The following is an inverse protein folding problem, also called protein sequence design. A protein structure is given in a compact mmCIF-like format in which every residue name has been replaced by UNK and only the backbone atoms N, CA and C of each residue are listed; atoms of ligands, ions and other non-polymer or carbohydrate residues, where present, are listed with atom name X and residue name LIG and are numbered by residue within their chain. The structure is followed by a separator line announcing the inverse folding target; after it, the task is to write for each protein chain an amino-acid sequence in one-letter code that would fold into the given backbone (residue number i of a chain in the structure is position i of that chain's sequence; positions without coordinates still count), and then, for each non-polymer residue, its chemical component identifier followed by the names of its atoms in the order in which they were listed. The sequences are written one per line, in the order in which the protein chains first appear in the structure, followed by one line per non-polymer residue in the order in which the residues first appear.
data_IF_661745920326
#
_entry.id   IF_661745920326
#
_cell.length_a   1.000
_cell.length_b   1.000
_cell.length_c   1.000
_cell.angle_alpha   90.00
_cell.angle_beta   90.00
_cell.angle_gamma   90.00
#
_symmetry.space_group_name_H-M   'P 1'
#
loop_
_entity.id
_entity.type
_entity.pdbx_description
1 polymer ?
#
# COMPACT_ATOMS: atom_id res chain seq x y z
N UNK A 1 8.03 12.03 14.69
CA UNK A 1 7.19 10.63 14.95
C UNK A 1 7.09 9.93 13.57
N UNK A 2 7.75 9.03 13.15
CA UNK A 2 7.01 8.77 11.98
C UNK A 2 5.66 7.91 12.18
N UNK A 3 4.54 8.24 11.02
CA UNK A 3 3.44 7.82 11.10
C UNK A 3 2.78 6.76 10.35
N UNK A 4 1.62 5.98 9.74
CA UNK A 4 1.64 5.02 9.43
C UNK A 4 0.97 6.16 7.90
N UNK A 5 1.39 5.83 6.62
CA UNK A 5 0.73 5.97 5.44
C UNK A 5 0.21 5.41 5.04
N UNK A 6 -1.63 5.75 4.76
CA UNK A 6 -2.59 4.93 3.84
C UNK A 6 -2.99 5.58 3.02
N UNK A 7 -3.60 4.47 1.85
CA UNK A 7 -4.24 4.61 0.41
C UNK A 7 -6.06 3.84 0.98
N UNK A 8 -7.09 4.95 1.31
CA UNK A 8 -8.08 4.10 1.30
C UNK A 8 -8.70 4.30 -0.45
N UNK A 9 -9.55 3.38 -0.87
CA UNK A 9 -10.57 3.11 -2.06
C UNK A 9 -11.89 3.43 -1.97
N UNK A 10 -12.81 4.09 -2.72
CA UNK A 10 -14.17 3.70 -2.64
C UNK A 10 -14.87 3.74 -3.91
N UNK A 11 -14.82 2.25 -4.34
CA UNK A 11 -16.07 2.05 -5.79
C UNK A 11 -17.52 2.24 -5.64
N UNK A 12 -18.15 2.91 -6.63
CA UNK A 12 -19.78 2.95 -6.73
C UNK A 12 -19.85 2.07 -7.04
N UNK A 13 -21.29 1.85 -6.34
CA UNK A 13 -22.09 0.07 -6.12
C UNK A 13 -21.33 -0.63 -6.33
N UNK A 14 -20.79 -0.67 -5.43
CA UNK A 14 -19.54 -1.87 -4.74
C UNK A 14 -20.42 -3.04 -4.98
N UNK A 15 -19.71 -4.49 -5.41
CA UNK A 15 -20.02 -5.75 -5.71
C UNK A 15 -19.18 -6.67 -4.85
N UNK A 16 -19.19 -6.83 -3.93
CA UNK A 16 -18.52 -8.22 -3.15
C UNK A 16 -17.59 -9.26 -4.38
N UNK A 17 -18.77 -9.47 -5.37
CA UNK A 17 -17.87 -10.39 -6.46
C UNK A 17 -17.11 -9.57 -7.26
N UNK A 18 -17.12 -8.13 -7.18
CA UNK A 18 -16.28 -7.17 -8.21
C UNK A 18 -14.93 -7.38 -7.34
N UNK A 19 -14.57 -7.67 -5.99
CA UNK A 19 -13.44 -7.57 -5.21
C UNK A 19 -12.16 -8.09 -5.46
N UNK A 20 -12.54 -9.41 -5.65
CA UNK A 20 -11.18 -10.06 -6.67
C UNK A 20 -10.58 -9.32 -8.06
N UNK A 21 -11.15 -8.89 -9.07
CA UNK A 21 -11.08 -8.12 -10.38
C UNK A 21 -10.47 -6.67 -9.89
N UNK A 22 -11.24 -5.83 -8.72
CA UNK A 22 -10.39 -4.29 -8.01
C UNK A 22 -9.19 -4.40 -7.66
N UNK A 23 -9.22 -5.86 -6.67
CA UNK A 23 -7.43 -5.91 -5.94
C UNK A 23 -6.55 -5.94 -7.14
N UNK A 24 -6.45 -7.11 -7.81
CA UNK A 24 -5.69 -7.15 -9.68
C UNK A 24 -5.47 -5.68 -10.05
N UNK A 25 -6.87 -5.36 -10.24
CA UNK A 25 -6.37 -3.58 -10.78
C UNK A 25 -5.26 -2.89 -9.75
N UNK A 26 -5.37 -2.71 -8.40
CA UNK A 26 -4.47 -1.81 -8.02
C UNK A 26 -3.31 -2.64 -7.55
N UNK A 27 -3.14 -3.94 -7.60
CA UNK A 27 -2.01 -4.49 -7.72
C UNK A 27 -1.77 -4.61 -8.72
N UNK A 28 -1.58 -4.36 -9.92
CA UNK A 28 -1.03 -4.06 -11.35
C UNK A 28 -0.68 -2.55 -11.65
N UNK A 29 -1.51 -1.46 -10.30
CA UNK A 29 -0.73 -0.39 -10.78
C UNK A 29 0.14 -0.10 -9.77
N UNK A 30 0.36 -0.97 -8.85
CA UNK A 30 1.29 -1.05 -7.91
C UNK A 30 2.66 -1.01 -7.99
N UNK A 31 2.69 -2.25 -9.62
CA UNK A 31 4.04 -2.87 -9.99
C UNK A 31 4.18 -2.05 -11.07
N UNK A 32 3.52 -1.14 -12.06
CA UNK A 32 3.33 -0.41 -12.78
C UNK A 32 4.80 0.94 -12.27
N UNK A 33 4.30 1.22 -11.06
CA UNK A 33 4.75 2.13 -10.13
C UNK A 33 5.60 1.89 -9.17
N UNK A 34 6.42 0.72 -9.79
CA UNK A 34 7.79 0.56 -9.26
C UNK A 34 7.80 -0.65 -8.41
N UNK A 35 6.22 -1.40 -7.64
CA UNK A 35 6.44 -2.09 -6.32
C UNK A 35 6.55 -3.20 -7.02
N UNK A 36 6.66 -4.25 -6.43
CA UNK A 36 6.76 -5.68 -6.86
C UNK A 36 5.51 -6.67 -7.48
N UNK A 37 6.46 -7.31 -8.58
CA UNK A 37 4.96 -7.96 -9.37
C UNK A 37 4.37 -9.51 -8.86
N UNK A 38 5.00 -9.86 -7.64
CA UNK A 38 4.70 -11.34 -7.06
C UNK A 38 4.31 -10.77 -5.22
N UNK A 39 3.22 -11.66 -5.14
CA UNK A 39 2.79 -11.38 -3.58
C UNK A 39 3.36 -12.12 -2.73
N UNK A 40 4.32 -11.53 -1.33
CA UNK A 40 5.15 -12.42 -0.17
C UNK A 40 3.80 -12.93 0.48
N UNK A 41 3.21 -12.56 1.21
CA UNK A 41 1.55 -12.90 1.81
C UNK A 41 0.37 -13.10 1.57
N UNK A 42 -0.49 -13.82 1.36
CA UNK A 42 -1.83 -14.01 1.43
C UNK A 42 -2.69 -14.30 2.14
N UNK A 43 -3.88 -13.60 3.09
CA UNK A 43 -4.11 -13.72 3.95
C UNK A 43 -5.64 -13.74 4.10
N UNK A 44 -7.10 -14.14 4.49
CA UNK A 44 -8.01 -13.69 4.61
C UNK A 44 -8.65 -13.76 6.22
N UNK A 45 -8.79 -12.90 6.47
CA UNK A 45 -9.30 -12.67 7.89
C UNK A 45 -11.30 -12.89 8.39
N UNK A 46 -11.44 -13.83 8.89
CA UNK A 46 -13.29 -13.81 9.47
C UNK A 46 -13.46 -12.54 10.51
N UNK A 47 -14.75 -12.09 10.22
CA UNK A 47 -15.17 -11.18 11.06
C UNK A 47 -14.33 -10.46 11.43
N UNK A 48 -13.32 -9.81 12.09
CA UNK A 48 -12.42 -9.12 12.69
C UNK A 48 -11.49 -9.39 12.39
N UNK A 49 -9.91 -8.67 12.82
CA UNK A 49 -8.29 -8.76 12.54
C UNK A 49 -8.47 -9.38 13.73
N UNK A 50 -8.92 -9.58 14.89
CA UNK A 50 -8.86 -10.24 16.13
C UNK A 50 -9.04 -11.99 15.84
N UNK A 51 -9.29 -12.39 14.44
CA UNK A 51 -9.73 -14.04 14.50
C UNK A 51 -8.24 -14.65 13.76
N UNK A 52 -8.12 -16.09 13.71
CA UNK A 52 -7.46 -16.58 13.04
C UNK A 52 -7.93 -16.36 11.58
N UNK A 53 -6.58 -16.31 10.56
CA UNK A 53 -6.97 -16.52 9.36
C UNK A 53 -7.32 -17.71 9.44
N UNK A 54 -8.59 -17.38 8.28
CA UNK A 54 -9.25 -18.61 7.80
C UNK A 54 -8.35 -19.27 6.43
N UNK A 55 -7.78 -18.21 5.27
CA UNK A 55 -6.60 -18.55 4.89
C UNK A 55 -5.58 -18.04 4.81
N UNK A 56 -3.92 -18.73 5.07
CA UNK A 56 -2.71 -18.11 4.97
C UNK A 56 -1.82 -18.62 4.36
N UNK A 57 -1.33 -17.88 3.32
CA UNK A 57 -0.11 -18.28 2.41
C UNK A 57 1.13 -17.44 2.54
N UNK A 58 2.00 -17.96 2.96
CA UNK A 58 3.45 -17.62 2.62
C UNK A 58 3.84 -17.66 1.20
N UNK A 59 4.79 -17.08 -0.02
CA UNK A 59 5.02 -17.64 -0.97
C UNK A 59 6.71 -17.08 -1.15
N UNK A 60 7.35 -18.33 -1.30
CA UNK A 60 9.10 -18.43 -1.77
C UNK A 60 8.76 -17.87 -2.44
N UNK A 61 10.98 -16.91 -2.68
CA UNK A 61 11.12 -16.88 -4.06
C UNK A 61 11.47 -17.87 -5.22
N UNK A 62 11.29 -18.86 -4.55
CA UNK A 62 11.16 -20.16 -6.10
C UNK A 62 10.07 -20.62 -6.49
N UNK A 63 8.84 -19.72 -5.83
CA UNK A 63 7.00 -20.37 -6.85
C UNK A 63 7.00 -19.22 -7.33
N UNK A 64 7.74 -18.35 -8.26
CA UNK A 64 6.76 -17.41 -9.03
C UNK A 64 5.36 -17.19 -9.57
N UNK A 65 5.50 -18.72 -9.89
CA UNK A 65 4.15 -18.73 -10.96
C UNK A 65 3.15 -18.96 -9.50
N UNK A 66 3.18 -19.30 -8.19
CA UNK A 66 2.25 -19.10 -7.26
C UNK A 66 1.83 -17.68 -6.72
N UNK A 67 3.37 -16.94 -6.81
CA UNK A 67 3.04 -15.80 -5.84
C UNK A 67 2.81 -14.69 -7.21
N UNK A 68 2.34 -15.27 -8.29
CA UNK A 68 1.93 -14.53 -9.11
C UNK A 68 0.40 -13.83 -8.34
N UNK A 69 0.19 -12.10 -8.36
CA UNK A 69 -1.58 -11.53 -8.35
C UNK A 69 -2.17 -12.30 -8.73
N UNK A 70 -2.36 -13.23 -9.84
CA UNK A 70 -3.23 -13.34 -11.11
C UNK A 70 -3.71 -14.69 -10.00
N UNK A 71 -3.06 -15.50 -9.35
CA UNK A 71 -3.20 -16.74 -8.81
C UNK A 71 -3.15 -16.50 -7.41
N UNK A 72 -2.49 -15.79 -6.65
CA UNK A 72 -2.66 -15.63 -5.01
C UNK A 72 -3.85 -15.09 -4.76
N UNK A 73 -4.54 -14.01 -5.66
CA UNK A 73 -5.85 -13.64 -5.16
C UNK A 73 -6.85 -14.14 -5.28
N UNK A 74 -7.07 -15.15 -6.44
CA UNK A 74 -8.50 -16.14 -6.62
C UNK A 74 -8.00 -16.97 -5.12
N UNK A 75 -7.06 -17.10 -5.09
CA UNK A 75 -6.59 -18.48 -4.30
C UNK A 75 -6.87 -18.41 -2.48
N UNK A 76 -6.93 -16.77 -2.15
CA UNK A 76 -6.92 -16.39 -1.19
C UNK A 76 -8.70 -16.01 -1.63
N UNK A 77 -9.42 -15.74 -2.03
CA UNK A 77 -11.10 -15.12 -2.35
C UNK A 77 -11.50 -17.00 -2.28
N UNK A 78 -10.99 -17.93 -2.87
CA UNK A 78 -12.11 -18.86 -2.81
C UNK A 78 -12.96 -19.39 -1.79
N UNK A 79 -13.01 -18.58 -0.48
CA UNK A 79 -14.14 -18.69 0.28
C UNK A 79 -14.20 -16.90 0.52
N UNK A 80 -14.76 -15.97 -0.83
CA UNK A 80 -15.26 -15.23 -0.94
C UNK A 80 -16.77 -14.74 0.03
N UNK A 81 -16.58 -14.28 0.75
CA UNK A 81 -17.33 -14.00 2.24
C UNK A 81 -17.66 -12.55 2.49
N UNK A 82 -18.66 -11.83 2.53
CA UNK A 82 -19.13 -10.72 3.49
C UNK A 82 -18.39 -10.05 4.77
N UNK A 83 -18.30 -11.05 5.67
CA UNK A 83 -17.20 -10.89 7.02
C UNK A 83 -15.94 -11.21 6.90
N UNK A 84 -15.45 -10.91 5.52
CA UNK A 84 -13.67 -11.71 5.66
C UNK A 84 -13.27 -10.28 5.15
N UNK A 85 -12.35 -10.11 5.58
CA UNK A 85 -11.27 -9.13 4.86
C UNK A 85 -9.85 -9.77 3.95
N UNK A 86 -9.26 -9.47 3.30
CA UNK A 86 -8.35 -10.34 2.56
C UNK A 86 -6.84 -9.64 2.38
N UNK A 87 -5.81 -9.74 2.76
CA UNK A 87 -4.82 -9.11 2.81
C UNK A 87 -3.32 -9.79 1.95
N UNK A 88 -3.00 -9.23 1.38
CA UNK A 88 -2.16 -9.27 0.42
C UNK A 88 -0.78 -8.24 0.90
N UNK A 89 0.41 -9.07 0.95
CA UNK A 89 1.52 -8.04 1.65
C UNK A 89 2.23 -8.38 -0.13
N UNK A 90 2.86 -7.86 -0.58
CA UNK A 90 4.03 -6.54 -1.38
C UNK A 90 5.52 -5.85 -0.97
N UNK A 91 6.22 -5.68 -1.52
CA UNK A 91 7.08 -4.94 -1.88
C UNK A 91 7.67 -3.93 -2.48
N UNK A 92 7.54 -3.04 -1.61
CA UNK A 92 8.04 -1.66 -2.46
C UNK A 92 9.89 -1.19 -2.36
N UNK A 93 10.45 -1.16 -3.23
CA UNK A 93 11.69 -1.05 -2.96
C UNK A 93 12.24 0.76 -3.21
N UNK A 94 12.31 1.20 -1.65
CA UNK A 94 11.90 2.72 -1.72
C UNK A 94 13.11 2.78 -1.31
N UNK A 95 13.93 4.73 -1.47
CA UNK A 95 15.13 5.25 -1.22
C UNK A 95 15.09 5.29 0.53
N UNK A 96 16.11 4.73 0.94
CA UNK A 96 16.40 5.31 2.55
C UNK A 96 18.17 5.18 2.86
N UNK A 97 18.21 6.29 3.94
CA UNK A 97 19.31 6.54 4.59
C UNK A 97 19.63 4.92 5.75
N UNK A 98 20.74 4.78 5.63
CA UNK A 98 20.97 4.17 6.37
C UNK A 98 21.73 4.33 7.37
N UNK A 99 21.54 3.68 8.84
CA UNK A 99 21.64 4.75 9.49
C UNK A 99 22.94 5.29 9.67
N UNK A 100 22.45 6.81 10.06
CA UNK A 100 23.86 7.52 10.23
C UNK A 100 24.56 7.06 11.47
N UNK A 101 26.10 7.29 11.05
CA UNK A 101 27.21 7.22 11.93
C UNK A 101 27.26 9.10 11.92
N UNK A 102 28.82 9.46 12.56
CA UNK A 102 29.58 10.69 12.08
C UNK A 102 29.74 11.09 10.93
N UNK A 103 29.24 10.43 9.38
CA UNK A 103 29.93 10.05 8.25
C UNK A 103 28.73 10.55 7.58
N UNK A 104 28.80 10.96 6.35
CA UNK A 104 27.67 11.22 5.17
C UNK A 104 27.02 10.23 4.82
N UNK A 105 25.86 10.62 5.01
CA UNK A 105 24.35 9.93 4.47
C UNK A 105 24.84 8.79 3.52
N UNK A 106 24.44 6.92 3.65
CA UNK A 106 24.71 6.15 2.85
C UNK A 106 23.60 6.10 2.46
N UNK A 107 22.74 6.24 0.90
CA UNK A 107 21.37 6.25 0.38
C UNK A 107 21.60 4.73 -0.04
N UNK A 108 20.21 3.60 0.26
CA UNK A 108 20.18 3.20 -0.62
C UNK A 108 18.60 2.50 -0.99
N UNK A 109 18.29 1.98 -1.74
CA UNK A 109 16.70 1.30 -2.25
C UNK A 109 16.76 -0.07 -1.04
N UNK A 110 15.81 0.11 0.13
CA UNK A 110 15.11 -0.92 1.06
C UNK A 110 13.85 -1.27 0.20
N UNK A 111 13.88 -2.72 0.64
CA UNK A 111 12.36 -3.12 0.30
C UNK A 111 11.39 -3.27 1.60
N UNK A 112 10.37 -2.50 1.24
CA UNK A 112 9.32 -2.09 2.47
C UNK A 112 8.02 -3.08 1.96
N UNK A 113 7.99 -3.53 3.12
CA UNK A 113 6.25 -4.17 3.04
C UNK A 113 5.54 -3.00 2.77
N UNK A 114 4.37 -3.53 1.28
CA UNK A 114 2.97 -2.48 1.77
C UNK A 114 2.08 -3.84 1.54
N UNK A 115 0.91 -3.45 2.36
CA UNK A 115 -0.27 -4.26 2.43
C UNK A 115 -1.37 -3.77 1.31
N UNK A 116 -2.15 -4.54 0.74
CA UNK A 116 -3.20 -4.21 0.00
C UNK A 116 -4.49 -5.14 0.45
N UNK A 117 -5.50 -4.71 0.70
CA UNK A 117 -6.64 -5.05 2.22
C UNK A 117 -7.83 -4.58 1.47
N UNK A 118 -8.77 -6.05 0.65
CA UNK A 118 -9.79 -5.54 0.25
C UNK A 118 -11.03 -6.44 1.85
N UNK A 119 -11.59 -5.37 1.65
CA UNK A 119 -12.76 -6.02 2.82
C UNK A 119 -14.36 -5.60 2.74
N UNK A 120 -14.92 -6.93 2.91
CA UNK A 120 -16.31 -7.46 2.98
C UNK A 120 -17.13 -6.47 3.39
N UNK A 121 -18.39 -6.20 3.45
CA UNK A 121 -19.16 -5.06 3.58
C UNK A 121 -19.53 -5.68 5.25
N UNK A 122 -19.70 -6.79 5.80
CA UNK A 122 -19.55 -6.64 6.97
C UNK A 122 -18.74 -7.41 8.02
N UNK A 123 -17.23 -7.46 7.52
CA UNK A 123 -16.14 -7.30 8.35
C UNK A 123 -15.92 -5.83 9.05
N UNK A 124 -15.61 -6.61 10.53
CA UNK A 124 -15.28 -5.05 11.43
C UNK A 124 -15.96 -4.44 11.76
N UNK A 125 -17.35 -4.78 12.14
CA UNK A 125 -18.59 -3.48 11.94
C UNK A 125 -18.55 -2.65 10.34
N UNK A 126 -18.59 -3.05 9.64
CA UNK A 126 -18.58 -2.46 8.40
C UNK A 126 -17.78 -1.61 7.75
N UNK A 127 -15.85 -1.74 8.16
CA UNK A 127 -14.87 -1.20 8.46
C UNK A 127 -14.66 0.07 7.48
N UNK A 128 -15.10 -0.89 5.96
CA UNK A 128 -15.05 -0.66 4.98
C UNK A 128 -15.64 0.88 4.82
N UNK A 129 -16.18 1.55 5.46
CA UNK A 129 -17.26 2.72 5.00
C UNK A 129 -15.77 3.87 5.14
N UNK A 130 -14.86 3.39 6.51
CA UNK A 130 -14.09 4.39 6.62
C UNK A 130 -12.22 4.09 5.97
N UNK A 131 -12.60 2.79 5.95
CA UNK A 131 -11.35 1.92 5.57
C UNK A 131 -11.03 2.36 4.19
N UNK A 132 -12.55 2.50 3.25
CA UNK A 132 -12.67 1.94 1.57
C UNK A 132 -12.92 0.46 1.63
N UNK A 133 -13.32 -0.10 0.57
CA UNK A 133 -13.67 -1.13 0.01
C UNK A 133 -12.17 -2.00 -0.12
N UNK A 134 -10.94 -1.14 -0.49
CA UNK A 134 -9.67 -1.19 -0.59
C UNK A 134 -9.13 -0.62 -0.02
N UNK A 135 -8.24 -0.92 0.96
CA UNK A 135 -6.83 0.15 1.73
C UNK A 135 -5.96 -0.29 1.00
N UNK A 136 -5.00 0.30 1.02
CA UNK A 136 -3.34 0.24 1.25
C UNK A 136 -2.57 1.00 2.09
N UNK A 137 -1.52 0.33 2.94
CA UNK A 137 -0.78 0.18 4.26
C UNK A 137 0.90 0.43 3.07
N UNK A 138 0.91 2.07 3.65
CA UNK A 138 2.23 1.67 3.01
C UNK A 138 3.45 1.88 4.38
N UNK A 139 3.55 1.40 5.44
CA UNK A 139 4.05 1.74 6.22
C UNK A 139 4.32 2.40 6.92
N UNK A 140 5.41 2.88 7.46
CA UNK A 140 5.85 4.58 8.22
C UNK A 140 6.07 5.12 6.93
N UNK A 141 5.75 6.66 6.89
CA UNK A 141 5.84 7.76 6.30
C UNK A 141 6.78 7.98 5.74
N UNK A 142 8.19 7.71 7.19
CA UNK A 142 9.58 8.42 7.26
C UNK A 142 10.09 8.32 5.67
N UNK A 143 10.05 7.35 4.53
CA UNK A 143 10.57 7.41 3.48
C UNK A 143 9.96 8.50 1.94
N UNK A 144 8.97 8.76 2.60
CA UNK A 144 8.37 10.20 1.97
C UNK A 144 8.88 11.47 2.66
N UNK A 145 8.74 11.72 3.92
CA UNK A 145 8.69 12.54 4.40
C UNK A 145 9.93 13.15 5.05
N UNK A 146 10.80 12.41 5.52
CA UNK A 146 11.62 12.80 6.48
C UNK A 146 11.77 13.45 7.15
N UNK A 147 10.93 13.72 8.09
CA UNK A 147 10.05 15.09 8.70
C UNK A 147 11.17 15.29 9.90
N UNK A 148 11.39 16.67 9.98
CA UNK A 148 12.30 17.44 11.09
C UNK A 148 13.96 17.33 10.91
N UNK A 149 14.00 16.97 9.75
CA UNK A 149 15.38 16.22 9.07
C UNK A 149 15.54 17.79 7.82
N UNK A 150 16.44 18.37 7.95
CA UNK A 150 17.11 19.50 6.75
C UNK A 150 18.19 18.67 5.88
N UNK A 151 17.08 18.39 4.83
CA UNK A 151 17.46 17.46 3.50
C UNK A 151 18.69 18.36 2.47
N UNK A 152 20.17 17.68 2.67
CA UNK A 152 20.79 18.27 1.32
C UNK A 152 19.98 17.81 0.30
N UNK A 153 21.02 18.13 -0.96
CA UNK A 153 20.36 18.16 -2.50
C UNK A 153 20.35 16.27 -2.98
N UNK A 154 21.39 15.56 -2.38
CA UNK A 154 21.17 13.94 -2.63
C UNK A 154 19.73 13.35 -1.43
N UNK A 155 19.60 13.92 -0.95
CA UNK A 155 18.61 13.25 0.20
C UNK A 155 17.15 14.04 0.07
N UNK A 156 17.07 15.18 -0.82
CA UNK A 156 15.71 15.85 -1.58
C UNK A 156 15.74 15.25 -2.69
N UNK A 157 16.57 14.67 -3.88
CA UNK A 157 16.40 14.00 -4.67
C UNK A 157 15.88 12.53 -4.27
N UNK A 158 16.71 11.67 -3.63
CA UNK A 158 15.66 10.56 -3.31
C UNK A 158 14.33 10.29 -2.18
N UNK A 159 14.43 11.29 -1.69
CA UNK A 159 12.55 11.66 -1.10
C UNK A 159 11.76 12.11 -2.47
N UNK A 160 12.42 13.04 -3.35
CA UNK A 160 11.82 13.44 -4.22
C UNK A 160 11.35 12.20 -4.97
N UNK A 161 12.19 10.96 -5.51
CA UNK A 161 12.23 9.67 -6.35
C UNK A 161 10.67 8.57 -5.66
N UNK A 162 10.93 8.72 -4.22
CA UNK A 162 9.76 7.64 -3.43
C UNK A 162 8.50 8.76 -3.55
N UNK A 163 8.49 10.09 -3.53
CA UNK A 163 7.12 10.61 -3.36
C UNK A 163 6.79 10.52 -4.63
N UNK A 164 7.10 10.33 -6.15
CA UNK A 164 6.86 10.54 -7.01
C UNK A 164 6.07 9.30 -7.51
N UNK A 165 6.70 7.91 -6.83
CA UNK A 165 6.22 6.40 -7.05
C UNK A 165 5.07 6.72 -6.54
N UNK A 166 4.99 7.13 -5.32
CA UNK A 166 3.82 7.34 -4.37
C UNK A 166 2.67 7.74 -5.17
N UNK A 167 2.87 9.42 -5.88
CA UNK A 167 1.74 9.72 -6.56
C UNK A 167 1.58 8.90 -8.05
N UNK A 168 2.45 8.26 -8.70
CA UNK A 168 2.47 7.88 -9.64
C UNK A 168 1.51 6.43 -9.46
N UNK A 169 1.56 5.51 -8.51
CA UNK A 169 0.73 4.52 -8.00
C UNK A 169 -1.03 5.26 -7.58
N UNK A 170 -0.88 6.20 -6.98
CA UNK A 170 -2.30 6.84 -6.33
C UNK A 170 -2.71 7.41 -8.21
N UNK A 171 -2.18 7.95 -8.41
CA UNK A 171 -2.99 8.65 -10.20
C UNK A 171 -3.17 7.43 -11.00
N UNK A 172 -2.28 6.46 -11.15
CA UNK A 172 -3.05 4.73 -11.62
C UNK A 172 -3.98 4.33 -11.34
N UNK A 173 -4.01 3.99 -10.20
CA UNK A 173 -5.41 3.38 -9.46
C UNK A 173 -6.57 4.74 -10.08
N UNK A 174 -6.26 5.72 -9.74
CA UNK A 174 -7.40 6.89 -9.75
C UNK A 174 -8.16 6.77 -11.55
N UNK A 175 -6.90 6.35 -12.25
CA UNK A 175 -7.38 6.41 -13.29
C UNK A 175 -7.71 5.15 -14.45
N UNK A 176 -7.09 3.74 -13.85
CA UNK A 176 -7.64 2.93 -14.21
C UNK A 176 -8.31 1.85 -13.05
N UNK A 177 -8.05 1.93 -12.03
CA UNK A 177 -9.64 0.92 -11.44
C UNK A 177 -10.64 1.31 -10.82
N UNK A 178 -11.28 2.48 -11.58
CA UNK A 178 -12.96 3.64 -11.16
C UNK A 178 -13.22 3.07 -10.29
N UNK A 179 -12.58 3.54 -9.19
CA UNK A 179 -13.11 4.34 -8.26
C UNK A 179 -13.68 5.40 -8.01
N UNK A 180 -14.93 5.50 -6.99
CA UNK A 180 -15.29 6.72 -6.85
C UNK A 180 -14.87 8.07 -6.18
N UNK A 181 -13.97 7.74 -5.28
CA UNK A 181 -13.45 8.31 -4.53
C UNK A 181 -12.02 7.82 -3.77
N UNK A 182 -11.09 8.73 -3.45
CA UNK A 182 -9.72 7.74 -2.64
C UNK A 182 -9.57 9.34 -1.53
N UNK A 183 -8.74 8.70 -0.51
CA UNK A 183 -7.91 9.19 0.64
C UNK A 183 -6.91 8.91 0.63
N UNK A 184 -5.74 9.56 1.08
CA UNK A 184 -4.45 9.24 1.21
C UNK A 184 -4.45 10.26 2.38
N UNK A 185 -3.71 9.43 3.88
CA UNK A 185 -3.77 9.74 4.85
C UNK A 185 -3.14 9.19 5.67
N UNK A 186 -2.55 10.03 6.61
CA UNK A 186 -1.36 9.55 7.83
C UNK A 186 -2.29 9.18 9.61
N UNK A 187 -2.18 8.02 10.25
CA UNK A 187 -2.70 7.86 11.30
C UNK A 187 -2.96 9.27 12.39
N UNK A 188 -1.76 10.04 12.06
CA UNK A 188 -1.92 11.42 13.23
C UNK A 188 -3.22 12.28 12.81
N UNK A 189 -3.65 12.07 11.39
CA UNK A 189 -4.47 13.08 10.65
C UNK A 189 -4.37 14.13 9.83
N UNK A 190 -3.06 14.64 10.01
CA UNK A 190 -2.44 16.05 9.38
C UNK A 190 -2.35 15.73 7.79
N UNK A 191 -2.47 16.94 7.51
CA UNK A 191 -2.59 17.30 6.17
C UNK A 191 -1.30 16.47 5.15
N UNK A 192 -1.23 15.54 4.83
CA UNK A 192 -0.44 14.55 4.47
C UNK A 192 -0.50 15.12 3.09
N UNK A 193 -0.89 15.19 1.87
CA UNK A 193 -1.39 15.80 0.78
C UNK A 193 -0.10 17.22 0.70
N UNK A 194 -0.89 18.08 1.77
CA UNK A 194 -0.39 19.14 1.51
C UNK A 194 1.33 19.19 2.18
N UNK A 195 1.66 17.94 3.05
CA UNK A 195 3.41 17.83 3.24
C UNK A 195 3.92 17.58 1.96
N UNK A 196 3.45 16.39 1.33
CA UNK A 196 3.75 16.15 0.05
C UNK A 196 3.81 17.11 -0.99
N UNK A 197 3.30 17.99 -1.39
CA UNK A 197 3.02 18.84 -1.78
C UNK A 197 4.36 19.80 -2.02
N UNK A 198 4.84 20.03 -0.26
CA UNK A 198 5.33 20.90 0.30
C UNK A 198 6.91 20.25 -0.23
N UNK A 199 7.31 19.42 -0.20
CA UNK A 199 8.14 18.18 -0.36
C UNK A 199 8.30 18.51 -1.71
N UNK A 200 7.78 18.38 -2.65
CA UNK A 200 7.92 18.29 -4.19
C UNK A 200 8.11 19.77 -4.42
N UNK A 201 7.91 20.69 -3.77
CA UNK A 201 8.01 21.92 -4.01
C UNK A 201 9.55 22.58 -3.40
N UNK A 202 10.06 22.29 -2.47
CA UNK A 202 11.24 22.18 -2.13
C UNK A 202 12.12 21.90 -2.77
N UNK A 203 11.89 21.03 -3.39
CA UNK A 203 13.11 20.14 -4.57
C UNK A 203 12.90 20.69 -5.87
N UNK A 204 12.64 21.87 -6.29
CA UNK A 204 12.48 22.48 -7.30
C UNK A 204 12.77 23.57 -7.33
#
# INVERSE_FOLDING_TARGET
MADQLYLSLWYPNFRLTSLGPALLGVIRQFTIAGGSGLVKAANAYPISWNEAPAYQRVYDDDEPEAAAPEQAVPAALELLHDDFAYEFELTWELWAQEQAGDLDPIWRKEPRTVRIIGYGPEFDESSYEQNGQIRIDFGADTPFLQEGVDLDAEAAEHVKQNVQMLVDFTNGVQQHCGISSRLLWSESGESLAQKLIARLQQVN
#
